data_IF_739176414953
#
_entry.id   IF_739176414953
#
_cell.length_a   1.000
_cell.length_b   1.000
_cell.length_c   1.000
_cell.angle_alpha   90.00
_cell.angle_beta   90.00
_cell.angle_gamma   90.00
#
_symmetry.space_group_name_H-M   'P 1'
#
loop_
_entity.id
_entity.type
_entity.pdbx_description
1 polymer ?
#
# COMPACT_ATOMS: atom_id res chain seq x y z
N UNK A 1 -17.15 21.34 3.42
CA UNK A 1 -16.51 20.62 4.73
C UNK A 1 -17.27 19.74 5.00
N UNK A 2 -17.95 19.21 4.59
CA UNK A 2 -18.31 17.95 4.79
C UNK A 2 -17.69 16.74 4.19
N UNK A 3 -16.99 16.99 2.97
CA UNK A 3 -16.45 16.20 2.15
C UNK A 3 -15.14 15.52 3.16
N UNK A 4 -14.27 16.04 3.43
CA UNK A 4 -13.52 15.92 4.11
C UNK A 4 -13.74 14.78 5.52
N UNK A 5 -14.70 15.10 6.04
CA UNK A 5 -15.13 14.45 7.06
C UNK A 5 -15.49 12.69 6.58
N UNK A 6 -16.06 12.60 5.78
CA UNK A 6 -16.23 11.08 5.14
C UNK A 6 -14.66 10.76 5.09
N UNK A 7 -13.66 11.35 4.42
CA UNK A 7 -12.36 10.53 4.98
C UNK A 7 -12.23 10.06 6.36
N UNK A 8 -12.87 10.63 7.21
CA UNK A 8 -12.34 10.48 8.84
C UNK A 8 -12.67 9.06 8.83
N UNK A 9 -13.78 8.42 8.30
CA UNK A 9 -14.39 7.15 9.10
C UNK A 9 -13.50 6.24 8.87
N UNK A 10 -12.39 6.50 7.75
CA UNK A 10 -11.39 5.27 7.92
C UNK A 10 -10.58 5.54 8.20
N UNK A 11 -9.78 6.68 9.18
CA UNK A 11 -8.67 6.86 9.36
C UNK A 11 -7.57 6.41 8.93
N UNK A 12 -7.56 7.45 7.85
CA UNK A 12 -6.11 7.49 7.17
C UNK A 12 -4.86 7.12 8.23
N UNK A 13 -4.24 6.70 7.59
CA UNK A 13 -3.10 6.70 8.60
C UNK A 13 -2.06 7.22 7.76
N UNK A 14 -0.58 7.71 8.65
CA UNK A 14 0.35 8.37 8.07
C UNK A 14 1.19 7.51 7.45
N UNK A 15 1.10 7.66 6.49
CA UNK A 15 2.25 6.71 5.58
C UNK A 15 3.81 7.84 5.06
N UNK A 16 4.71 6.29 4.72
CA UNK A 16 6.17 7.03 4.37
C UNK A 16 6.60 6.10 3.66
N UNK A 17 7.30 7.13 2.93
CA UNK A 17 7.95 6.47 1.21
C UNK A 17 9.44 7.53 0.98
N UNK A 18 10.38 5.80 0.43
CA UNK A 18 11.48 7.17 0.13
C UNK A 18 10.94 7.24 -1.11
N UNK A 19 12.12 8.08 -1.28
CA UNK A 19 12.19 9.41 -2.64
C UNK A 19 11.98 8.49 -3.74
N UNK A 20 12.86 7.31 -3.49
CA UNK A 20 12.98 6.64 -4.60
C UNK A 20 11.43 5.77 -5.36
N UNK A 21 10.57 5.37 -3.92
CA UNK A 21 9.58 4.73 -4.23
C UNK A 21 8.41 5.43 -4.59
N UNK A 22 8.73 6.91 -4.08
CA UNK A 22 7.80 7.66 -4.35
C UNK A 22 8.00 8.35 -5.55
N UNK A 23 9.05 8.11 -6.57
CA UNK A 23 8.89 8.77 -8.20
C UNK A 23 8.27 8.01 -8.49
N UNK A 24 9.27 6.43 -9.01
CA UNK A 24 8.38 5.34 -8.95
C UNK A 24 7.00 5.12 -9.10
N UNK A 25 6.32 5.12 -8.15
CA UNK A 25 5.12 4.91 -7.90
C UNK A 25 3.90 6.40 -8.82
N UNK A 26 4.78 7.24 -8.70
CA UNK A 26 3.83 8.02 -9.11
C UNK A 26 4.04 8.04 -10.95
N UNK A 27 5.35 7.55 -11.33
CA UNK A 27 5.16 7.31 -12.87
C UNK A 27 4.37 6.11 -13.01
N UNK A 28 3.86 4.66 -12.51
CA UNK A 28 3.12 4.25 -12.18
C UNK A 28 1.59 4.78 -12.27
N UNK A 29 1.38 5.48 -11.10
CA UNK A 29 0.18 5.83 -11.50
C UNK A 29 -0.62 6.52 -13.15
N UNK A 30 0.53 7.72 -13.21
CA UNK A 30 0.47 8.12 -14.18
C UNK A 30 0.43 7.44 -15.57
N UNK A 31 0.90 5.98 -15.64
CA UNK A 31 0.84 5.38 -16.83
C UNK A 31 -0.31 4.34 -16.42
N UNK A 32 -1.00 4.11 -15.11
CA UNK A 32 -2.44 3.32 -15.39
C UNK A 32 -3.31 3.91 -15.42
N UNK A 33 -3.76 5.52 -15.59
CA UNK A 33 -4.72 5.96 -15.37
C UNK A 33 -5.79 6.01 -16.69
N UNK A 34 -5.06 5.36 -17.93
CA UNK A 34 -6.10 5.25 -19.28
C UNK A 34 -6.50 3.64 -18.66
N UNK A 35 -5.74 2.70 -18.46
CA UNK A 35 -6.14 1.19 -18.10
C UNK A 35 -6.74 1.26 -17.22
N UNK A 36 -6.34 1.84 -16.09
CA UNK A 36 -7.29 1.18 -14.38
C UNK A 36 -7.24 2.66 -13.74
N UNK A 37 -8.14 3.52 -14.15
CA UNK A 37 -8.23 5.07 -13.73
C UNK A 37 -8.71 4.98 -11.90
N UNK A 38 -9.42 4.03 -11.59
CA UNK A 38 -9.72 3.75 -10.00
C UNK A 38 -8.70 3.38 -9.63
N UNK A 39 -7.93 2.23 -9.75
CA UNK A 39 -6.51 2.28 -9.12
C UNK A 39 -5.81 2.95 -9.26
N UNK A 40 -5.28 3.59 -10.51
CA UNK A 40 -4.43 4.86 -10.67
C UNK A 40 -4.83 6.07 -9.50
N UNK A 41 -6.13 6.21 -9.66
CA UNK A 41 -6.60 7.60 -8.59
C UNK A 41 -5.91 7.39 -6.89
N UNK A 42 -6.70 6.15 -6.80
CA UNK A 42 -6.61 5.50 -5.24
C UNK A 42 -4.90 5.22 -5.11
N UNK A 43 -3.87 5.31 -5.85
CA UNK A 43 -2.64 5.15 -5.09
C UNK A 43 -2.08 6.95 -5.57
N UNK A 44 -2.80 7.41 -6.23
CA UNK A 44 -2.09 9.03 -6.36
C UNK A 44 -2.96 9.50 -5.10
N UNK A 45 -3.49 9.17 -4.36
CA UNK A 45 -4.39 9.48 -3.43
C UNK A 45 -3.22 9.49 -1.88
N UNK A 46 -2.84 8.12 -1.84
CA UNK A 46 -2.23 7.89 -1.39
C UNK A 46 -0.26 8.62 -1.30
N UNK A 47 0.07 8.69 -2.63
CA UNK A 47 0.66 9.61 -2.67
C UNK A 47 1.33 10.78 -2.35
N UNK A 48 0.36 11.76 -2.82
CA UNK A 48 -0.26 12.98 -2.23
C UNK A 48 -0.12 12.82 -0.34
N UNK A 49 -0.58 12.15 -0.14
CA UNK A 49 -0.22 12.53 1.52
C UNK A 49 1.06 11.58 2.18
N UNK A 50 1.85 11.26 1.44
CA UNK A 50 2.77 10.47 2.23
C UNK A 50 3.80 11.22 2.57
N UNK A 51 4.38 11.40 3.52
CA UNK A 51 5.88 11.90 4.03
C UNK A 51 6.79 11.26 3.48
N UNK A 52 7.53 11.76 2.42
CA UNK A 52 8.64 11.28 1.46
C UNK A 52 10.26 11.76 2.29
N UNK A 53 10.87 10.47 2.55
CA UNK A 53 12.10 10.89 3.32
C UNK A 53 12.90 11.33 2.43
N UNK A 54 14.34 12.02 2.77
CA UNK A 54 15.16 12.73 1.93
C UNK A 54 15.85 11.66 1.40
N UNK A 55 16.38 11.93 -0.24
CA UNK A 55 16.77 10.81 -0.77
C UNK A 55 18.14 10.14 0.01
N UNK A 56 18.18 8.72 0.26
CA UNK A 56 19.01 7.84 0.47
C UNK A 56 18.45 7.61 2.23
N UNK A 57 17.23 8.09 2.34
CA UNK A 57 17.15 7.71 3.96
C UNK A 57 16.23 6.57 3.44
N UNK A 58 16.30 5.59 4.43
CA UNK A 58 15.55 4.54 4.38
C UNK A 58 14.51 4.36 5.98
N UNK A 59 13.23 4.38 5.41
CA UNK A 59 12.22 4.12 7.17
C UNK A 59 12.36 2.31 7.44
N UNK A 60 12.57 2.45 8.19
CA UNK A 60 12.85 0.91 9.55
C UNK A 60 10.88 0.38 9.84
N UNK A 61 10.86 -0.54 9.90
CA UNK A 61 9.06 -1.43 9.54
C UNK A 61 8.11 -0.83 8.73
N UNK A 62 8.47 -0.70 7.42
CA UNK A 62 7.28 0.35 6.84
C UNK A 62 7.33 -0.60 5.52
N UNK A 63 6.19 -0.56 4.82
CA UNK A 63 5.91 -1.46 4.07
C UNK A 63 6.25 -0.84 2.58
N UNK A 64 7.48 -1.25 1.51
CA UNK A 64 8.36 -0.98 0.68
C UNK A 64 7.99 -0.84 -0.46
N UNK A 65 7.91 -1.07 -1.49
CA UNK A 65 8.14 -1.97 -2.44
C UNK A 65 9.73 -2.56 -2.47
N UNK A 66 8.83 -4.61 -3.11
CA UNK A 66 9.74 -5.64 -2.86
C UNK A 66 9.77 -5.94 -1.69
N UNK A 67 8.90 -5.55 -0.32
CA UNK A 67 8.72 -6.36 0.82
C UNK A 67 7.81 -7.35 1.04
N UNK A 68 8.35 -8.18 2.11
CA UNK A 68 7.09 -9.27 1.85
C UNK A 68 6.70 -8.63 3.34
N UNK A 69 5.39 -8.51 3.40
CA UNK A 69 4.58 -8.18 4.52
C UNK A 69 3.56 -8.76 5.22
N UNK A 70 3.70 -9.04 6.44
CA UNK A 70 2.97 -10.22 6.92
C UNK A 70 1.45 -9.29 7.85
N UNK A 71 0.10 -9.09 7.54
CA UNK A 71 -0.99 -8.76 7.88
C UNK A 71 -1.87 -9.81 8.41
N UNK A 72 -2.87 -8.90 9.30
CA UNK A 72 -3.39 -9.87 10.43
C UNK A 72 -5.12 -8.98 9.60
N UNK A 73 -6.14 -10.11 8.69
CA UNK A 73 -7.19 -9.46 8.63
C UNK A 73 -7.95 -9.59 9.84
N UNK A 74 -8.66 -8.35 10.14
CA UNK A 74 -9.07 -8.43 11.39
C UNK A 74 -10.45 -8.85 11.39
N UNK A 75 -11.24 -9.30 10.38
CA UNK A 75 -12.47 -9.59 10.30
C UNK A 75 -12.77 -11.33 10.31
N UNK A 76 -11.20 -12.12 10.13
CA UNK A 76 -11.21 -13.54 10.11
C UNK A 76 -10.25 -13.71 10.83
N UNK A 77 -9.27 -12.94 11.53
CA UNK A 77 -8.39 -12.97 12.10
C UNK A 77 -7.33 -13.98 11.48
N UNK A 78 -7.03 -14.60 10.15
CA UNK A 78 -6.00 -14.64 9.45
C UNK A 78 -5.17 -13.93 8.73
N UNK A 79 -3.68 -14.77 9.25
CA UNK A 79 -3.03 -14.13 8.92
C UNK A 79 -2.27 -14.30 7.65
N UNK A 80 -1.75 -13.00 6.71
CA UNK A 80 -1.66 -13.26 5.18
C UNK A 80 0.01 -12.68 5.11
N UNK A 81 0.54 -13.50 3.96
CA UNK A 81 1.51 -12.45 3.85
C UNK A 81 1.88 -12.25 2.28
N UNK A 82 2.34 -11.28 1.56
CA UNK A 82 2.67 -11.05 0.75
C UNK A 82 3.63 -10.12 0.09
N UNK A 83 4.15 -10.17 -0.98
CA UNK A 83 5.92 -9.45 -1.92
C UNK A 83 5.00 -8.22 -2.42
N UNK A 84 4.49 -6.99 -2.02
CA UNK A 84 4.50 -5.66 -2.91
C UNK A 84 5.35 -5.68 -3.93
N UNK A 85 4.61 -5.67 -5.68
CA UNK A 85 5.23 -5.37 -6.12
C UNK A 85 4.52 -4.27 -7.40
N UNK A 86 5.59 -4.24 -8.23
CA UNK A 86 5.19 -3.42 -9.86
C UNK A 86 3.88 -4.92 -10.62
N UNK A 87 3.32 -4.10 -10.84
CA UNK A 87 2.06 -4.98 -11.91
C UNK A 87 2.78 -6.23 -12.77
N UNK A 88 4.00 -5.33 -13.66
CA UNK A 88 4.42 -6.35 -14.47
C UNK A 88 4.86 -7.61 -13.57
N UNK A 89 5.35 -7.34 -12.44
CA UNK A 89 5.80 -9.09 -11.46
C UNK A 89 4.56 -9.65 -10.91
N UNK A 90 3.36 -9.50 -10.75
CA UNK A 90 2.93 -9.44 -10.15
C UNK A 90 2.45 -11.49 -10.56
N UNK A 91 1.91 -12.07 -9.09
CA UNK A 91 2.64 -13.61 -9.22
C UNK A 91 1.96 -14.08 -8.26
N UNK A 92 0.39 -14.69 -8.37
CA UNK A 92 -0.43 -15.09 -6.77
C UNK A 92 -0.06 -16.35 -6.24
N UNK A 93 0.45 -17.21 -7.27
CA UNK A 93 1.30 -18.15 -6.93
C UNK A 93 2.44 -17.95 -5.77
N UNK A 94 3.13 -17.25 -5.92
CA UNK A 94 4.63 -16.32 -5.75
C UNK A 94 4.34 -15.33 -4.35
N UNK A 95 2.62 -15.57 -4.39
CA UNK A 95 2.43 -14.43 -3.42
C UNK A 95 2.68 -13.13 -3.55
N UNK A 96 3.21 -12.61 -4.72
CA UNK A 96 3.48 -11.19 -5.76
C UNK A 96 2.00 -10.40 -6.03
N UNK A 97 2.06 -9.26 -4.78
CA UNK A 97 1.12 -8.92 -5.59
C UNK A 97 1.40 -7.08 -5.88
N UNK A 98 0.57 -6.46 -6.74
CA UNK A 98 0.70 -5.55 -7.39
C UNK A 98 0.40 -4.97 -6.22
N UNK A 99 1.04 -3.35 -6.22
CA UNK A 99 0.80 -2.38 -5.38
C UNK A 99 -0.54 -1.68 -6.27
N UNK A 100 -1.30 -1.39 -7.20
CA UNK A 100 -2.35 -1.17 -8.25
C UNK A 100 -3.34 -2.20 -7.60
N UNK A 101 -2.74 -3.12 -6.96
CA UNK A 101 -4.65 -3.80 -6.19
C UNK A 101 -5.27 -2.98 -5.37
N UNK A 102 -6.45 -3.38 -4.81
CA UNK A 102 -6.67 -2.22 -3.50
C UNK A 102 -6.02 -2.64 -2.33
N UNK A 103 -5.97 -4.00 -1.77
CA UNK A 103 -4.95 -4.31 -0.55
C UNK A 103 -3.46 -4.06 -1.38
N UNK A 104 -3.18 -3.86 -2.36
CA UNK A 104 -1.29 -3.14 -1.99
C UNK A 104 -1.49 -2.16 -2.27
N UNK A 105 -2.32 -1.24 -2.60
CA UNK A 105 -2.14 0.48 -2.48
C UNK A 105 -2.80 0.60 -0.57
N UNK A 106 -3.76 -0.17 0.08
CA UNK A 106 -3.90 0.14 1.08
C UNK A 106 -2.58 -0.23 2.01
N UNK A 107 -2.01 -0.97 1.54
CA UNK A 107 -0.29 -1.60 2.98
C UNK A 107 0.91 -0.74 2.25
N UNK A 108 0.53 -0.47 1.12
CA UNK A 108 1.98 0.94 1.12
C UNK A 108 2.43 1.98 1.83
N UNK A 109 3.71 1.78 2.34
CA UNK A 109 3.77 2.93 2.83
C UNK A 109 3.28 2.70 4.76
N UNK A 110 2.85 1.54 5.06
CA UNK A 110 2.13 1.98 6.37
C UNK A 110 3.31 0.83 7.46
N UNK A 111 2.94 1.52 8.69
CA UNK A 111 4.22 1.05 9.56
C UNK A 111 3.90 0.00 10.49
N UNK A 112 4.90 -1.01 10.66
CA UNK A 112 4.34 -2.18 11.21
C UNK A 112 3.46 -1.74 12.88
N UNK A 113 2.24 -2.59 12.71
CA UNK A 113 1.51 -2.08 13.93
C UNK A 113 0.70 -1.11 13.27
N UNK A 114 0.55 -0.95 12.48
CA UNK A 114 -0.96 0.38 11.94
C UNK A 114 -1.82 -0.84 11.43
N UNK A 115 -3.22 -0.35 11.78
CA UNK A 115 -4.59 -0.48 11.08
C UNK A 115 -5.03 -0.10 10.49
N UNK A 116 -5.62 -0.20 9.14
CA UNK A 116 -6.10 0.89 7.90
C UNK A 116 -7.50 -0.09 7.64
N UNK A 117 -8.59 0.63 7.59
CA UNK A 117 -9.89 0.14 6.77
C UNK A 117 -9.82 0.04 5.11
N UNK A 118 -10.23 -0.88 4.66
CA UNK A 118 -10.05 -0.61 3.10
C UNK A 118 -10.78 -1.20 2.88
N UNK A 119 -11.24 -0.68 0.87
CA UNK A 119 -12.25 -1.07 0.43
C UNK A 119 -12.02 -2.14 -0.44
N UNK A 120 -12.22 -3.31 -0.87
CA UNK A 120 -12.21 -4.40 -2.01
C UNK A 120 -12.92 -4.02 -2.76
N UNK A 121 -12.64 -4.73 -4.39
CA UNK A 121 -13.45 -4.17 -5.24
C UNK A 121 -14.86 -4.47 -5.33
N UNK A 122 -15.24 -5.42 -4.48
CA UNK A 122 -16.62 -5.87 -4.17
C UNK A 122 -17.69 -4.53 -3.28
N UNK A 123 -16.14 -3.48 -3.08
CA UNK A 123 -17.28 -2.43 -1.95
C UNK A 123 -17.21 -3.31 -0.63
N UNK A 124 -16.33 -4.37 -0.47
CA UNK A 124 -16.88 -4.61 1.19
C UNK A 124 -15.24 -4.02 1.80
N UNK A 125 -16.21 -3.39 3.18
CA UNK A 125 -14.96 -3.07 3.83
C UNK A 125 -14.65 -3.28 4.82
N UNK A 126 -13.28 -3.47 4.69
CA UNK A 126 -12.19 -4.67 5.32
C UNK A 126 -11.28 -3.92 6.36
N UNK A 127 -11.04 -4.46 7.91
CA UNK A 127 -9.89 -4.02 8.35
C UNK A 127 -9.02 -4.52 8.62
N UNK A 128 -7.30 -4.08 8.31
CA UNK A 128 -5.94 -4.99 8.37
C UNK A 128 -5.18 -4.53 9.42
N UNK A 129 -4.48 -5.28 10.20
CA UNK A 129 -3.21 -4.92 10.79
C UNK A 129 -1.39 -5.45 10.08
N UNK A 130 -0.89 -4.37 10.07
CA UNK A 130 0.54 -4.73 9.49
C UNK A 130 1.32 -5.47 10.72
N UNK A 131 1.60 -6.64 10.82
CA UNK A 131 2.56 -7.48 11.76
C UNK A 131 3.33 -7.55 11.54
N UNK A 132 3.97 -7.69 10.22
CA UNK A 132 5.30 -7.20 10.22
C UNK A 132 6.20 -7.18 9.27
N UNK A 133 7.28 -6.77 8.43
CA UNK A 133 7.40 -6.21 7.22
C UNK A 133 9.03 -6.43 6.87
N UNK A 134 9.49 -7.28 6.19
CA UNK A 134 10.90 -7.87 5.97
C UNK A 134 11.22 -7.79 4.56
N UNK A 135 12.72 -7.07 4.32
CA UNK A 135 12.80 -6.61 3.05
C UNK A 135 13.40 -8.43 2.75
N UNK A 136 12.73 -8.35 1.08
CA UNK A 136 13.31 -9.34 0.79
C UNK A 136 14.69 -9.09 -0.46
N UNK A 137 14.86 -8.00 -0.34
CA UNK A 137 15.51 -7.68 -1.70
C UNK A 137 17.39 -8.16 -0.91
N UNK A 138 17.83 -9.14 -1.59
CA UNK A 138 18.91 -8.96 -1.41
C UNK A 138 20.26 -8.41 -2.04
N UNK A 139 20.09 -7.54 -2.81
CA UNK A 139 20.58 -6.86 -2.90
C UNK A 139 21.19 -6.66 -3.32
#
# INVERSE_FOLDING_TARGET
MIMKQSNNKYSEPHIILTASDHEHLSGLARAAMRSMPEAAANLADELDRAQVLAKGRRPIDVVSMGCEVEFRDESTGRVQKLILVDPREADIEQRKISVLTPVGTALIGLRTGTSITWETRSGELRRLTVMGVRNTSIG
#
